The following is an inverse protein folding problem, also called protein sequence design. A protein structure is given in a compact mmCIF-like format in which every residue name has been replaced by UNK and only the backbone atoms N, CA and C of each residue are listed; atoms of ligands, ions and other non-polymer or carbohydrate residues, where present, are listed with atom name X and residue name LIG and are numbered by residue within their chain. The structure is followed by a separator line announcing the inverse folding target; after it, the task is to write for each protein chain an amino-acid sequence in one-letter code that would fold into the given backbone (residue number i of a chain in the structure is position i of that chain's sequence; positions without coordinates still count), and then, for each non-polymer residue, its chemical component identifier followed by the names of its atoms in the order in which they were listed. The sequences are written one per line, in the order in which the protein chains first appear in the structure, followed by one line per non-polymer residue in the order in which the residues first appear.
data_IF_044987601380
#
_entry.id   IF_044987601380
#
_cell.length_a   1.000
_cell.length_b   1.000
_cell.length_c   1.000
_cell.angle_alpha   90.00
_cell.angle_beta   90.00
_cell.angle_gamma   90.00
#
_symmetry.space_group_name_H-M   'P 1'
#
loop_
_entity.id
_entity.type
_entity.pdbx_description
1 polymer ?
#
# COMPACT_ATOMS: atom_id res chain seq x y z
N UNK A 1 -2.49 -25.79 18.03
CA UNK A 1 -3.21 -24.97 17.33
C UNK A 1 -3.18 -25.68 15.64
N UNK A 2 -3.82 -25.63 14.72
CA UNK A 2 -3.82 -25.57 13.57
C UNK A 2 -3.82 -24.56 12.76
N UNK A 3 -2.21 -23.80 12.45
CA UNK A 3 -2.23 -22.79 11.49
C UNK A 3 -2.76 -22.77 10.26
N UNK A 4 -3.03 -23.86 9.49
CA UNK A 4 -3.34 -23.63 8.65
C UNK A 4 -5.28 -22.80 8.78
N UNK A 5 -5.86 -23.62 9.99
CA UNK A 5 -6.88 -23.51 10.02
C UNK A 5 -7.26 -21.84 10.43
N UNK A 6 -6.12 -21.36 10.68
CA UNK A 6 -6.09 -19.80 11.65
C UNK A 6 -6.20 -19.18 10.48
N UNK A 7 -4.83 -19.77 9.79
CA UNK A 7 -5.00 -18.57 8.46
C UNK A 7 -6.28 -18.68 7.75
N UNK A 8 -6.55 -19.33 7.06
CA UNK A 8 -8.21 -19.67 6.11
C UNK A 8 -8.94 -18.53 6.74
N UNK A 9 -9.06 -18.48 8.04
CA UNK A 9 -10.42 -17.65 8.80
C UNK A 9 -9.45 -15.83 8.84
N UNK A 10 -8.59 -16.27 9.23
CA UNK A 10 -7.69 -14.45 9.17
C UNK A 10 -7.92 -14.29 7.14
N UNK A 11 -7.63 -15.12 6.20
CA UNK A 11 -7.94 -14.60 4.94
C UNK A 11 -9.45 -14.54 4.62
N UNK A 12 -10.46 -15.42 5.23
CA UNK A 12 -12.24 -14.58 5.27
C UNK A 12 -12.66 -13.26 5.67
N UNK A 13 -12.22 -12.99 6.98
CA UNK A 13 -12.20 -12.33 7.70
C UNK A 13 -11.77 -10.54 6.86
N UNK A 14 -10.62 -10.88 6.44
CA UNK A 14 -10.13 -9.87 5.81
C UNK A 14 -10.79 -9.54 4.50
N UNK A 15 -11.05 -10.35 3.69
CA UNK A 15 -11.43 -10.26 2.64
C UNK A 15 -12.90 -9.89 2.55
N UNK A 16 -14.08 -9.83 3.43
CA UNK A 16 -15.09 -9.57 3.92
C UNK A 16 -15.36 -8.18 4.30
N UNK A 17 -14.13 -7.38 4.31
CA UNK A 17 -14.42 -6.39 5.09
C UNK A 17 -14.64 -4.96 3.67
N UNK A 18 -14.52 -3.74 3.99
CA UNK A 18 -14.85 -2.74 3.16
C UNK A 18 -13.30 -2.56 2.93
N UNK A 19 -13.36 -1.80 1.56
CA UNK A 19 -12.02 -0.58 1.39
C UNK A 19 -11.74 0.25 2.02
N UNK A 20 -10.46 0.63 3.68
CA UNK A 20 -10.54 1.83 4.11
C UNK A 20 -9.95 2.28 4.19
N UNK A 21 -9.72 2.43 2.63
CA UNK A 21 -8.20 3.67 2.10
C UNK A 21 -9.69 4.73 2.00
N UNK A 22 -8.71 6.13 1.95
CA UNK A 22 -9.63 6.97 1.50
C UNK A 22 -10.77 7.18 0.23
N UNK A 23 -10.01 6.56 -1.05
CA UNK A 23 -10.37 6.46 -1.93
C UNK A 23 -11.76 5.11 -2.19
N UNK A 24 -12.29 4.64 -0.84
CA UNK A 24 -12.78 3.69 -0.71
C UNK A 24 -12.75 2.37 -1.51
N UNK A 25 -11.82 1.96 -2.46
CA UNK A 25 -11.54 1.34 -3.75
C UNK A 25 -9.75 0.77 -3.85
N UNK A 26 -9.86 -0.73 -4.48
CA UNK A 26 -8.25 -0.80 -4.78
C UNK A 26 -7.89 -0.17 -6.79
N UNK A 27 -6.90 0.23 -6.48
CA UNK A 27 -6.80 1.25 -7.62
C UNK A 27 -6.65 0.10 -9.00
N UNK A 28 -7.19 0.34 -9.99
CA UNK A 28 -7.40 -0.68 -11.15
C UNK A 28 -5.81 -1.07 -11.57
N UNK A 29 -4.75 -0.19 -11.97
CA UNK A 29 -3.77 -0.95 -11.90
C UNK A 29 -3.00 -1.81 -10.99
N UNK A 30 -3.53 -2.15 -9.93
CA UNK A 30 -3.62 -3.08 -8.70
C UNK A 30 -4.58 -4.18 -8.85
N UNK A 31 -5.51 -3.53 -9.50
CA UNK A 31 -6.65 -4.81 -9.51
C UNK A 31 -6.60 -6.06 -9.92
N UNK A 32 -5.80 -6.16 -10.67
CA UNK A 32 -5.17 -7.36 -11.00
C UNK A 32 -4.33 -8.57 -10.21
N UNK A 33 -3.50 -7.81 -9.93
CA UNK A 33 -2.43 -8.53 -8.88
C UNK A 33 -3.28 -9.02 -7.24
N UNK A 34 -3.92 -7.97 -6.84
CA UNK A 34 -4.59 -8.22 -5.95
C UNK A 34 -5.79 -9.58 -5.69
N UNK A 35 -6.20 -9.27 -7.04
CA UNK A 35 -7.49 -10.65 -7.01
C UNK A 35 -6.07 -11.76 -7.39
N UNK A 36 -5.43 -11.81 -8.12
CA UNK A 36 -4.41 -13.06 -8.78
C UNK A 36 -4.02 -13.76 -6.95
N UNK A 37 -3.70 -12.87 -6.22
CA UNK A 37 -3.02 -13.32 -5.63
C UNK A 37 -4.49 -13.79 -3.77
N UNK A 38 -5.25 -13.00 -4.10
CA UNK A 38 -6.22 -12.98 -3.30
C UNK A 38 -7.28 -14.92 -3.51
N UNK A 39 -6.78 -14.88 -4.98
CA UNK A 39 -7.54 -16.33 -4.87
C UNK A 39 -6.61 -17.73 -5.10
N UNK A 40 -5.18 -17.18 -4.00
CA UNK A 40 -4.62 -18.59 -3.92
C UNK A 40 -4.79 -18.79 -2.11
N UNK A 41 -4.81 -19.79 -1.98
CA UNK A 41 -5.31 -20.40 -0.30
C UNK A 41 -3.75 -20.31 0.31
N UNK A 42 -2.21 -19.49 -0.48
CA UNK A 42 -1.20 -19.01 0.29
C UNK A 42 -0.86 -17.97 0.70
N UNK A 43 -1.80 -16.91 -0.12
CA UNK A 43 -2.09 -15.61 0.20
C UNK A 43 -3.05 -15.10 0.44
N UNK A 44 -3.11 -13.63 1.10
CA UNK A 44 -3.98 -12.77 0.94
C UNK A 44 -3.65 -11.35 1.11
N UNK A 45 -3.97 -10.40 0.25
CA UNK A 45 -3.76 -9.11 0.55
C UNK A 45 -4.34 -8.26 1.50
N UNK A 46 -3.41 -7.34 2.28
CA UNK A 46 -3.84 -6.49 3.47
C UNK A 46 -3.87 -5.30 3.46
N UNK A 47 -3.55 -4.65 1.98
CA UNK A 47 -3.46 -3.24 2.00
C UNK A 47 -2.95 -3.42 0.52
N UNK A 48 -3.00 -2.23 -0.51
CA UNK A 48 -2.73 -1.66 -1.91
C UNK A 48 -2.09 -0.53 -2.37
N UNK A 49 -1.38 -0.22 -3.14
CA UNK A 49 -1.72 1.65 -3.41
C UNK A 49 -0.65 1.08 -4.79
N UNK A 50 -1.47 1.81 -6.17
CA UNK A 50 -0.62 1.44 -7.67
C UNK A 50 0.23 2.45 -7.12
N UNK A 51 0.58 3.50 -6.35
CA UNK A 51 1.51 4.59 -6.42
C UNK A 51 0.78 6.00 -7.03
N UNK A 52 1.05 7.36 -6.16
CA UNK A 52 0.38 8.29 -6.24
C UNK A 52 1.32 9.19 -6.10
N UNK A 53 0.52 10.62 -6.86
CA UNK A 53 1.50 11.84 -6.69
C UNK A 53 0.65 12.70 -5.41
N UNK A 54 1.33 13.35 -4.58
CA UNK A 54 0.39 13.76 -3.45
C UNK A 54 1.20 15.25 -3.41
N UNK A 55 0.09 16.69 -3.36
CA UNK A 55 0.83 17.94 -2.70
C UNK A 55 -0.13 17.97 -1.45
N UNK A 56 1.44 17.93 -0.45
CA UNK A 56 0.38 18.62 0.99
C UNK A 56 1.07 19.50 1.14
N UNK A 57 -0.01 20.61 2.39
CA UNK A 57 0.84 21.59 3.14
C UNK A 57 1.67 20.86 4.14
N UNK A 58 2.47 21.97 3.63
CA UNK A 58 3.79 21.74 5.20
C UNK A 58 3.33 22.36 6.43
N UNK A 59 3.55 21.60 7.29
CA UNK A 59 3.07 22.36 8.94
C UNK A 59 4.35 23.17 8.92
N UNK A 60 4.04 24.43 9.56
CA UNK A 60 4.75 25.12 9.90
C UNK A 60 6.22 24.72 10.88
N UNK A 61 6.48 23.81 10.85
CA UNK A 61 7.14 23.17 12.01
C UNK A 61 8.53 22.34 11.77
N UNK A 62 8.55 22.30 10.28
CA UNK A 62 9.95 21.65 9.82
C UNK A 62 9.61 21.17 8.29
N UNK A 63 10.94 20.09 7.93
CA UNK A 63 10.85 19.84 6.51
C UNK A 63 10.32 18.41 6.52
N UNK A 64 9.75 17.64 7.61
CA UNK A 64 9.38 16.28 7.81
C UNK A 64 7.75 16.34 7.47
N UNK A 65 7.72 15.23 6.47
CA UNK A 65 6.27 15.01 5.90
C UNK A 65 5.48 14.31 6.64
N UNK A 66 4.84 14.77 8.14
CA UNK A 66 3.72 14.29 8.71
C UNK A 66 2.85 13.62 8.05
N UNK A 67 2.58 12.29 8.16
CA UNK A 67 0.89 11.87 7.29
C UNK A 67 0.15 12.19 8.31
N UNK A 68 0.10 12.11 9.73
CA UNK A 68 -1.18 12.04 10.72
C UNK A 68 -0.90 13.87 10.42
N UNK A 69 -2.40 14.22 10.61
CA UNK A 69 -2.81 15.87 10.70
C UNK A 69 -2.48 16.61 9.85
N UNK A 70 -2.44 16.33 8.46
CA UNK A 70 -1.61 17.05 7.36
C UNK A 70 -2.93 17.79 6.28
N UNK A 71 -2.53 18.57 5.81
CA UNK A 71 -4.17 18.80 5.26
C UNK A 71 -3.14 18.45 3.56
N UNK A 72 -4.06 17.46 2.70
CA UNK A 72 -3.69 17.25 1.63
C UNK A 72 -4.57 17.77 0.43
N UNK A 73 -3.76 18.67 -0.31
CA UNK A 73 -3.95 19.72 -1.18
C UNK A 73 -4.31 19.03 -2.62
N UNK A 74 -3.38 18.07 -3.00
CA UNK A 74 -3.71 17.01 -4.02
C UNK A 74 -3.61 15.57 -3.96
N UNK A 75 -4.03 14.89 -4.19
CA UNK A 75 -4.01 13.41 -4.78
C UNK A 75 -4.60 12.97 -5.92
N UNK A 76 -3.63 11.89 -6.25
CA UNK A 76 -3.56 11.09 -7.88
C UNK A 76 -2.96 10.33 -7.84
N UNK A 77 -3.85 9.33 -8.50
CA UNK A 77 -3.07 8.15 -8.94
C UNK A 77 -2.89 7.52 -9.76
N UNK A 78 -2.91 8.52 -10.97
CA UNK A 78 -2.58 9.05 -12.21
C UNK A 78 -1.40 10.19 -12.68
N UNK A 79 -1.07 9.73 -13.79
CA UNK A 79 -0.52 10.86 -14.14
C UNK A 79 -0.99 12.17 -13.55
N UNK A 80 -0.31 13.49 -13.22
CA UNK A 80 -1.26 14.41 -13.44
C UNK A 80 -0.48 15.74 -14.09
N UNK A 81 -1.04 16.59 -14.75
CA UNK A 81 -0.50 17.87 -15.34
C UNK A 81 -0.09 19.08 -14.38
N UNK A 82 0.60 20.01 -14.79
CA UNK A 82 1.62 20.82 -14.44
C UNK A 82 0.02 21.52 -13.32
N UNK A 83 -0.48 22.04 -14.48
CA UNK A 83 -1.62 22.74 -14.26
C UNK A 83 -2.55 22.21 -12.84
N UNK A 84 -2.92 21.13 -13.13
CA UNK A 84 -3.65 20.19 -11.69
C UNK A 84 -2.78 20.94 -10.42
N UNK A 85 -1.38 20.69 -10.49
CA UNK A 85 -0.48 21.27 -9.44
C UNK A 85 -0.81 22.59 -8.88
N UNK A 86 -1.04 23.64 -10.03
CA UNK A 86 -1.04 24.74 -9.84
C UNK A 86 -2.06 24.85 -9.10
N UNK A 87 -3.21 24.59 -9.61
CA UNK A 87 -4.80 24.92 -9.04
C UNK A 87 -4.40 24.73 -7.58
N UNK A 88 -4.13 23.06 -7.08
CA UNK A 88 -4.05 22.83 -5.81
C UNK A 88 -2.86 23.36 -5.06
N UNK A 89 -2.07 24.44 -5.61
CA UNK A 89 -1.05 25.08 -4.68
C UNK A 89 -1.32 26.34 -4.26
N UNK A 90 -2.52 26.69 -5.01
CA UNK A 90 -3.30 28.23 -4.53
C UNK A 90 -4.31 28.16 -3.28
N UNK A 91 -4.29 26.62 -2.73
CA UNK A 91 -4.70 26.00 -1.30
C UNK A 91 -3.56 26.14 -0.15
N UNK A 92 -2.30 26.08 -0.96
CA UNK A 92 -1.49 26.20 0.20
C UNK A 92 -1.86 27.10 1.09
N UNK A 93 -1.72 27.19 2.81
CA UNK A 93 -1.07 28.41 3.52
C UNK A 93 0.48 28.85 4.35
N UNK A 94 1.19 28.29 3.30
CA UNK A 94 2.68 28.10 3.55
C UNK A 94 3.34 27.19 2.64
N UNK A 95 4.24 26.60 2.61
CA UNK A 95 5.38 25.47 1.50
C UNK A 95 4.61 24.38 1.93
N UNK A 96 4.50 24.23 0.83
CA UNK A 96 3.68 22.90 0.08
C UNK A 96 5.05 21.56 -0.19
N UNK A 97 4.97 20.33 0.15
CA UNK A 97 5.43 19.27 -0.05
C UNK A 97 5.09 18.52 -1.63
N UNK A 98 5.31 18.62 -2.27
CA UNK A 98 4.82 17.41 -3.73
C UNK A 98 5.34 16.53 -3.31
N UNK A 99 5.21 15.34 -3.61
CA UNK A 99 5.82 13.68 -3.14
C UNK A 99 4.84 12.96 -4.02
N UNK A 100 6.26 11.65 -4.74
CA UNK A 100 5.48 10.67 -5.35
C UNK A 100 5.60 9.66 -4.36
N UNK A 101 4.78 8.61 -4.42
CA UNK A 101 4.64 7.91 -3.86
C UNK A 101 4.36 6.13 -4.42
N UNK A 102 5.37 5.23 -4.33
CA UNK A 102 5.47 4.85 -5.58
C UNK A 102 4.37 3.19 -5.45
N UNK A 103 4.52 2.09 -6.33
CA UNK A 103 3.36 0.93 -5.64
C UNK A 103 4.11 0.47 -4.29
N UNK A 104 3.24 0.01 -3.46
CA UNK A 104 3.19 -1.12 -2.20
C UNK A 104 1.76 -2.30 -2.29
N UNK A 105 2.35 -2.83 -1.66
CA UNK A 105 1.60 -4.07 -2.01
C UNK A 105 1.84 -4.81 -0.35
N UNK A 106 0.94 -5.41 0.69
CA UNK A 106 1.04 -5.79 1.84
C UNK A 106 0.45 -7.40 1.48
N UNK A 107 1.19 -8.13 1.96
CA UNK A 107 0.47 -9.28 1.16
C UNK A 107 0.82 -10.29 2.73
N UNK A 108 0.19 -10.85 3.50
CA UNK A 108 0.00 -12.02 4.46
C UNK A 108 0.24 -13.25 3.78
N UNK A 109 1.13 -14.09 3.88
CA UNK A 109 1.36 -15.36 3.36
C UNK A 109 1.61 -16.23 4.71
N UNK A 110 1.03 -17.51 4.64
CA UNK A 110 0.35 -18.29 5.20
C UNK A 110 2.06 -19.17 5.99
N UNK A 111 2.87 -19.37 5.50
CA UNK A 111 4.23 -19.91 6.18
C UNK A 111 5.21 -19.16 5.61
N UNK A 112 6.31 -19.29 5.90
CA UNK A 112 7.72 -18.95 5.75
C UNK A 112 8.31 -18.73 4.11
N UNK A 113 7.95 -20.14 4.21
CA UNK A 113 8.04 -20.65 2.35
C UNK A 113 7.52 -19.45 1.58
N UNK A 114 6.55 -19.21 1.49
CA UNK A 114 4.99 -19.10 0.89
C UNK A 114 5.56 -17.57 0.58
N UNK A 115 5.94 -17.12 1.70
CA UNK A 115 6.86 -15.72 1.87
C UNK A 115 7.80 -15.34 1.08
N UNK A 116 8.72 -16.19 0.70
CA UNK A 116 10.32 -16.28 0.31
C UNK A 116 10.18 -16.63 -1.04
N UNK A 117 8.86 -17.01 -2.14
CA UNK A 117 8.87 -17.21 -3.06
C UNK A 117 8.36 -16.36 -3.13
N UNK A 118 7.29 -15.43 -3.11
CA UNK A 118 6.53 -14.18 -3.45
C UNK A 118 7.68 -13.17 -3.36
N UNK A 119 8.53 -13.12 -2.57
CA UNK A 119 9.53 -11.96 -2.20
C UNK A 119 10.75 -12.43 -3.39
N UNK A 120 11.09 -13.79 -3.87
CA UNK A 120 11.89 -13.75 -4.95
C UNK A 120 11.46 -13.42 -6.16
N UNK A 121 9.74 -13.54 -6.65
CA UNK A 121 9.18 -13.23 -7.82
C UNK A 121 9.27 -11.82 -7.29
N UNK A 122 8.98 -10.37 -6.57
CA UNK A 122 8.89 -9.20 -6.43
C UNK A 122 10.09 -9.03 -6.69
N UNK A 123 11.40 -9.48 -6.16
CA UNK A 123 12.86 -8.86 -6.47
C UNK A 123 13.07 -9.09 -7.93
N UNK A 124 12.87 -10.33 -8.14
CA UNK A 124 12.70 -10.28 -10.06
C UNK A 124 12.02 -9.43 -10.94
N UNK A 125 10.92 -9.11 -10.58
CA UNK A 125 10.02 -7.92 -10.58
C UNK A 125 10.19 -6.70 -10.58
N UNK A 126 11.41 -6.39 -10.27
CA UNK A 126 12.44 -4.79 -9.81
C UNK A 126 11.56 -4.18 -8.57
N UNK A 127 10.76 -5.23 -8.00
CA UNK A 127 10.67 -4.90 -6.62
C UNK A 127 11.86 -4.97 -5.71
N UNK A 128 12.63 -4.19 -5.53
CA UNK A 128 14.19 -4.88 -4.70
C UNK A 128 13.91 -4.37 -3.33
N UNK A 129 12.87 -3.23 -3.20
CA UNK A 129 12.62 -2.69 -1.60
C UNK A 129 11.89 -3.63 -0.94
N UNK A 130 11.57 -4.49 -1.71
CA UNK A 130 10.31 -5.68 -0.55
C UNK A 130 11.19 -6.37 0.42
N UNK A 131 10.21 -6.91 1.29
CA UNK A 131 11.18 -7.17 2.40
C UNK A 131 9.74 -8.10 3.27
N UNK A 132 10.68 -9.35 3.68
CA UNK A 132 9.46 -10.40 4.95
C UNK A 132 9.42 -9.72 6.13
N UNK A 133 7.88 -9.75 7.04
CA UNK A 133 8.10 -9.01 7.83
C UNK A 133 7.63 -10.35 9.15
N UNK A 134 8.17 -11.01 10.58
CA UNK A 134 7.60 -11.65 11.10
C UNK A 134 6.58 -10.88 12.25
N UNK A 135 5.42 -11.09 12.35
CA UNK A 135 4.39 -10.63 13.38
C UNK A 135 4.86 -11.38 14.47
N UNK A 136 3.55 -10.66 15.29
CA UNK A 136 3.38 -11.64 17.00
C UNK A 136 2.45 -12.97 16.30
N UNK A 137 2.27 -13.90 16.76
CA UNK A 137 1.54 -15.19 16.71
C UNK A 137 2.25 -15.71 14.98
N UNK A 138 3.19 -15.14 14.71
CA UNK A 138 3.81 -16.25 13.84
C UNK A 138 3.20 -15.47 12.29
N UNK A 139 2.51 -14.77 12.06
CA UNK A 139 2.31 -14.11 10.61
C UNK A 139 3.07 -13.41 10.12
N UNK A 140 3.46 -14.19 8.61
CA UNK A 140 4.33 -13.76 7.59
C UNK A 140 3.52 -12.87 7.04
N UNK A 141 4.21 -11.35 7.27
CA UNK A 141 3.86 -10.26 5.71
C UNK A 141 5.08 -10.23 4.81
N UNK A 142 5.04 -9.97 3.39
CA UNK A 142 5.57 -9.73 2.86
C UNK A 142 5.52 -7.91 2.48
N UNK A 143 6.40 -7.59 2.36
CA UNK A 143 5.70 -5.96 1.70
C UNK A 143 6.39 -5.64 0.40
N UNK A 144 6.01 -5.80 -0.44
CA UNK A 144 6.15 -5.49 -2.00
C UNK A 144 6.37 -3.99 -2.44
N UNK A 145 7.87 -3.53 -2.90
CA UNK A 145 8.05 -1.91 -2.96
C UNK A 145 9.25 -2.10 -4.27
#
# INVERSE_FOLDING_TARGET
MDRSAEFSRWKAQRLSRADLSRKGSVDEDAVGVVQLLNARDEFFTTSSCAGRILLIDGSANGFEVQKQNCCWLLVVHKPCLKDDVLAALKRARGDAVLKFEPFVLHVQCRQLQDAQILHSVAVTSGFRNSGITVGKRGKMMLVLR
#
